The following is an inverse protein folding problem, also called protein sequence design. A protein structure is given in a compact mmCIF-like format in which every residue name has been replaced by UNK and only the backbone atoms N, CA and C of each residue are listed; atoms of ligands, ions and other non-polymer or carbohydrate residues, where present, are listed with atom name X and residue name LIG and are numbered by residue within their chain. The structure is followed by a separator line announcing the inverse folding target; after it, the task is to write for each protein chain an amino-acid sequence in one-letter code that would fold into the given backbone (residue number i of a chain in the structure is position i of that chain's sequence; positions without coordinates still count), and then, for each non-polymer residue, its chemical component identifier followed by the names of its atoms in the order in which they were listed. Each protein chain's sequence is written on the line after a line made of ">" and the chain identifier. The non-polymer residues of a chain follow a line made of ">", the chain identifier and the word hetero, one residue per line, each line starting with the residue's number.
data_IF_868944144855
#
_entry.id   IF_868944144855
#
_cell.length_a   1.000
_cell.length_b   1.000
_cell.length_c   1.000
_cell.angle_alpha   90.00
_cell.angle_beta   90.00
_cell.angle_gamma   90.00
#
_symmetry.space_group_name_H-M   'P 1'
#
loop_
_entity.id
_entity.type
_entity.pdbx_description
1 polymer ?
#
# COMPACT_ATOMS: atom_id res chain seq x y z
N UNK A 1 -12.96 25.06 -32.94
CA UNK A 1 -12.08 24.29 -34.05
C UNK A 1 -11.63 23.09 -33.38
N UNK A 2 -12.18 22.08 -34.78
CA UNK A 2 -12.34 20.92 -34.22
C UNK A 2 -10.93 19.96 -34.44
N UNK A 3 -10.23 19.65 -32.85
CA UNK A 3 -8.92 19.62 -33.16
C UNK A 3 -8.85 18.04 -33.50
N UNK A 4 -7.91 17.40 -35.03
CA UNK A 4 -8.07 16.58 -35.86
C UNK A 4 -7.42 15.43 -34.81
N UNK A 5 -7.42 14.44 -35.06
CA UNK A 5 -7.18 12.98 -34.03
C UNK A 5 -5.68 13.05 -34.18
N UNK A 6 -4.89 12.93 -33.77
CA UNK A 6 -3.69 12.52 -34.14
C UNK A 6 -2.55 11.21 -33.23
N UNK A 7 -2.82 10.08 -33.46
CA UNK A 7 -2.36 9.25 -32.44
C UNK A 7 -0.97 10.11 -31.69
N UNK A 8 -0.01 10.26 -32.27
CA UNK A 8 1.24 10.42 -31.77
C UNK A 8 1.54 11.60 -31.21
N UNK A 9 0.57 12.62 -31.58
CA UNK A 9 0.38 13.88 -30.58
C UNK A 9 0.04 13.73 -29.39
N UNK A 10 -1.10 12.66 -29.43
CA UNK A 10 -1.89 12.19 -27.73
C UNK A 10 -0.63 11.49 -27.01
N UNK A 11 -0.31 10.64 -27.84
CA UNK A 11 0.51 9.94 -26.92
C UNK A 11 1.91 10.82 -26.32
N UNK A 12 2.40 11.98 -26.75
CA UNK A 12 3.23 12.98 -26.12
C UNK A 12 2.75 13.64 -25.06
N UNK A 13 1.58 13.62 -25.37
CA UNK A 13 0.73 14.52 -24.66
C UNK A 13 0.90 13.54 -22.85
N UNK A 14 0.36 12.36 -23.21
CA UNK A 14 0.28 11.40 -22.20
C UNK A 14 1.38 11.15 -21.50
N UNK A 15 2.65 11.03 -22.03
CA UNK A 15 3.62 11.37 -21.42
C UNK A 15 4.15 12.01 -20.72
N UNK A 16 3.77 12.81 -20.67
CA UNK A 16 4.11 14.77 -19.84
C UNK A 16 3.39 14.85 -18.62
N UNK A 17 1.81 13.81 -18.75
CA UNK A 17 0.46 14.22 -17.58
C UNK A 17 1.19 13.88 -16.41
N UNK A 18 1.19 14.38 -15.53
CA UNK A 18 1.42 13.77 -13.57
C UNK A 18 0.44 14.12 -12.94
N UNK A 19 0.22 13.34 -12.27
CA UNK A 19 -0.47 12.86 -11.47
C UNK A 19 -0.67 13.89 -9.49
N UNK A 20 -1.93 14.08 -8.78
CA UNK A 20 -1.06 14.87 -7.98
C UNK A 20 -0.32 15.11 -7.20
N UNK A 21 0.03 13.83 -7.21
CA UNK A 21 1.58 13.11 -6.45
C UNK A 21 2.74 13.81 -7.64
N UNK A 22 2.61 14.16 -8.45
CA UNK A 22 3.39 14.89 -9.64
C UNK A 22 4.52 13.74 -10.14
N UNK A 23 4.19 12.49 -9.94
CA UNK A 23 4.39 11.39 -10.43
C UNK A 23 4.04 10.90 -12.06
N UNK A 24 4.66 10.47 -12.89
CA UNK A 24 3.93 10.28 -13.77
C UNK A 24 2.70 9.61 -14.50
N UNK A 25 1.81 10.17 -14.90
CA UNK A 25 0.27 9.42 -15.10
C UNK A 25 0.14 8.19 -15.37
N UNK A 26 0.90 7.44 -16.53
CA UNK A 26 0.93 6.60 -17.15
C UNK A 26 2.49 5.62 -17.24
N UNK A 27 2.06 4.79 -16.19
CA UNK A 27 3.63 4.25 -16.29
C UNK A 27 3.75 3.07 -17.58
N UNK A 28 4.83 3.58 -18.61
CA UNK A 28 5.40 2.43 -19.26
C UNK A 28 6.25 1.07 -19.46
N UNK A 29 6.13 0.99 -18.03
CA UNK A 29 6.97 -0.52 -17.64
C UNK A 29 6.12 -1.48 -17.67
N UNK A 30 5.95 -2.57 -17.46
CA UNK A 30 5.48 -3.78 -17.49
C UNK A 30 5.00 -3.74 -15.77
N UNK A 31 4.41 -4.40 -15.38
CA UNK A 31 3.90 -4.44 -13.96
C UNK A 31 5.08 -5.54 -13.25
N UNK A 32 5.62 -5.28 -12.33
CA UNK A 32 6.63 -6.21 -11.49
C UNK A 32 5.78 -6.75 -10.27
N UNK A 33 5.87 -7.86 -10.25
CA UNK A 33 5.91 -8.72 -8.94
C UNK A 33 6.39 -8.82 -8.58
N UNK A 34 6.29 -8.08 -6.89
CA UNK A 34 7.50 -7.56 -5.43
C UNK A 34 6.48 -8.74 -4.74
N UNK A 35 7.66 -9.79 -4.46
CA UNK A 35 7.41 -11.28 -3.74
C UNK A 35 7.99 -10.66 -2.16
N UNK A 36 7.54 -10.52 -1.76
CA UNK A 36 7.94 -10.15 -0.17
C UNK A 36 7.94 -10.73 0.94
N UNK A 37 9.06 -11.51 1.46
CA UNK A 37 8.66 -12.66 2.43
C UNK A 37 9.08 -12.15 4.37
N UNK A 38 7.83 -12.98 4.56
CA UNK A 38 7.59 -12.43 5.90
C UNK A 38 7.82 -13.49 7.29
N UNK A 39 8.66 -13.15 7.83
CA UNK A 39 8.99 -14.46 9.11
C UNK A 39 8.00 -13.98 10.32
N UNK A 40 7.24 -14.33 11.00
CA UNK A 40 6.68 -14.45 12.57
C UNK A 40 7.90 -14.22 13.56
N UNK A 41 7.90 -13.43 14.35
CA UNK A 41 8.56 -13.37 15.29
C UNK A 41 7.99 -12.26 16.66
N UNK A 42 7.31 -13.21 18.18
CA UNK A 42 6.92 -12.79 18.95
C UNK A 42 7.50 -11.53 19.35
N UNK A 43 8.95 -11.40 19.28
CA UNK A 43 10.16 -10.53 19.87
C UNK A 43 9.36 -8.92 19.61
N UNK A 44 9.26 -8.53 18.23
CA UNK A 44 8.38 -7.99 17.63
C UNK A 44 7.53 -7.57 18.20
N UNK A 45 7.48 -6.08 18.37
CA UNK A 45 6.28 -5.48 18.47
C UNK A 45 5.12 -5.44 17.82
N UNK A 46 3.62 -5.54 18.09
CA UNK A 46 2.59 -5.27 17.47
C UNK A 46 2.57 -4.53 16.09
N UNK A 47 2.32 -4.57 14.73
CA UNK A 47 2.31 -2.86 14.11
C UNK A 47 3.77 -3.00 13.45
N UNK A 48 4.16 -3.63 13.62
CA UNK A 48 6.01 -3.25 12.91
C UNK A 48 6.38 -4.41 12.20
N UNK A 49 6.87 -3.82 11.12
CA UNK A 49 8.04 -4.60 10.27
C UNK A 49 9.20 -4.29 10.41
N UNK A 50 10.30 -5.25 10.65
CA UNK A 50 11.47 -5.18 11.07
C UNK A 50 12.67 -6.17 10.09
N UNK A 51 13.44 -5.32 8.95
CA UNK A 51 14.09 -5.89 8.09
C UNK A 51 15.19 -7.05 8.96
N UNK A 52 14.83 -7.97 8.20
CA UNK A 52 16.17 -9.37 8.75
C UNK A 52 17.49 -8.87 8.53
N UNK A 53 18.41 -8.84 9.10
CA UNK A 53 20.11 -8.61 9.65
C UNK A 53 20.53 -9.87 9.10
N UNK A 54 20.24 -10.95 8.92
CA UNK A 54 20.58 -12.41 8.41
C UNK A 54 20.41 -12.92 7.15
N UNK A 55 18.82 -12.15 6.59
CA UNK A 55 18.60 -12.41 5.53
C UNK A 55 17.84 -11.72 4.53
N UNK A 56 19.04 -10.79 4.05
CA UNK A 56 18.28 -9.47 3.23
C UNK A 56 17.02 -9.98 2.28
N UNK A 57 16.31 -8.75 2.01
CA UNK A 57 15.49 -8.78 1.19
C UNK A 57 14.48 -9.30 1.97
N UNK A 58 14.40 -9.83 3.65
CA UNK A 58 12.92 -10.03 4.06
C UNK A 58 12.95 -9.72 5.42
N UNK A 59 11.79 -9.74 6.07
CA UNK A 59 10.97 -8.89 7.48
C UNK A 59 10.45 -10.10 7.92
N UNK A 60 10.46 -9.27 9.29
CA UNK A 60 10.07 -10.05 10.93
C UNK A 60 8.95 -9.32 11.04
N UNK A 61 7.98 -9.83 11.64
CA UNK A 61 6.74 -8.82 12.09
C UNK A 61 6.12 -9.95 12.98
N UNK A 62 5.30 -9.83 13.98
CA UNK A 62 4.64 -10.17 15.03
C UNK A 62 3.51 -10.64 14.01
N UNK A 63 3.35 -12.08 14.73
CA UNK A 63 1.99 -13.25 14.28
C UNK A 63 0.82 -12.42 13.65
N UNK A 64 0.16 -11.55 15.17
CA UNK A 64 -0.84 -10.99 14.82
C UNK A 64 -0.70 -9.71 13.66
N UNK A 65 0.24 -9.38 13.62
CA UNK A 65 0.88 -7.84 12.33
C UNK A 65 0.45 -8.69 11.14
N UNK A 66 1.07 -9.96 11.01
CA UNK A 66 1.00 -10.38 9.73
C UNK A 66 -0.65 -11.47 9.24
N UNK A 67 -1.71 -11.64 10.57
CA UNK A 67 -2.71 -11.83 10.27
C UNK A 67 -3.64 -10.65 10.26
N UNK A 68 -3.09 -9.52 10.61
CA UNK A 68 -3.86 -8.00 10.74
C UNK A 68 -3.77 -7.79 8.91
N UNK A 69 -2.47 -7.96 8.37
CA UNK A 69 -2.68 -7.42 7.47
C UNK A 69 -3.53 -7.86 6.17
N UNK A 70 -3.69 -7.12 5.24
CA UNK A 70 -4.29 -7.04 3.67
C UNK A 70 -3.56 -8.44 3.07
N UNK A 71 -4.62 -9.22 2.24
CA UNK A 71 -3.55 -10.19 1.21
C UNK A 71 -2.85 -9.35 0.33
N UNK A 72 -4.12 -8.40 -0.32
CA UNK A 72 -4.01 -7.39 -1.51
C UNK A 72 -3.14 -6.61 -1.51
N UNK A 73 -2.37 -5.78 -0.33
CA UNK A 73 -1.60 -4.50 0.26
C UNK A 73 -1.24 -3.99 -0.81
N UNK A 74 -0.49 -4.80 -2.00
CA UNK A 74 0.59 -4.13 -2.65
C UNK A 74 -0.37 -4.26 -3.87
N UNK A 75 -1.33 -4.75 -3.88
CA UNK A 75 -1.94 -4.78 -5.41
C UNK A 75 -2.20 -3.58 -6.64
N UNK A 76 -2.42 -2.33 -6.05
CA UNK A 76 -2.73 -1.76 -5.84
C UNK A 76 -1.41 0.03 -6.09
N UNK A 77 -0.43 -0.65 -5.68
CA UNK A 77 0.65 0.79 -5.06
C UNK A 77 1.53 1.23 -6.20
N UNK A 78 0.72 1.02 -7.30
CA UNK A 78 0.77 1.71 -8.41
C UNK A 78 -0.34 2.51 -9.23
N UNK A 79 -1.29 2.15 -8.77
CA UNK A 79 -2.63 2.86 -9.03
C UNK A 79 -2.59 4.05 -8.65
N UNK A 80 -2.87 5.57 -8.90
CA UNK A 80 -3.01 6.63 -8.23
C UNK A 80 -4.04 6.99 -7.15
N UNK A 81 -5.40 6.07 -7.24
CA UNK A 81 -5.89 5.96 -6.01
C UNK A 81 -5.20 5.69 -4.86
N UNK A 82 -4.15 4.99 -4.66
CA UNK A 82 -3.47 4.14 -2.92
C UNK A 82 -2.89 5.46 -2.49
N UNK A 83 -2.83 6.57 -2.95
CA UNK A 83 -2.19 7.95 -2.08
C UNK A 83 -3.17 8.05 -1.84
N UNK A 84 -4.23 8.35 -2.69
CA UNK A 84 -5.45 9.45 -2.39
C UNK A 84 -6.82 8.86 -1.36
N UNK A 85 -6.52 7.20 -0.91
CA UNK A 85 -7.53 6.62 -0.31
C UNK A 85 -6.93 6.79 1.42
N UNK A 86 -6.16 7.21 1.68
CA UNK A 86 -5.58 7.47 3.11
C UNK A 86 -6.99 7.35 4.14
N UNK A 87 -7.32 6.47 4.80
CA UNK A 87 -8.19 6.05 5.85
C UNK A 87 -8.03 5.87 7.09
N UNK A 88 -7.63 6.80 7.92
CA UNK A 88 -6.94 7.02 8.98
C UNK A 88 -8.06 7.23 10.33
N UNK A 89 -8.00 5.76 11.04
CA UNK A 89 -9.02 5.74 12.00
C UNK A 89 -8.56 5.34 13.23
N UNK A 90 -8.99 6.06 14.63
CA UNK A 90 -8.77 5.64 15.59
C UNK A 90 -9.43 4.64 16.06
N UNK A 91 -8.47 3.62 16.87
CA UNK A 91 -9.01 2.05 17.01
C UNK A 91 -9.91 2.94 18.05
N UNK A 92 -11.05 2.12 18.44
CA UNK A 92 -11.83 2.12 20.15
C UNK A 92 -11.68 1.15 20.94
N UNK A 93 -10.64 0.09 20.90
CA UNK A 93 -10.01 -0.27 21.83
C UNK A 93 -8.42 -0.11 22.84
N UNK A 94 -7.96 0.17 21.85
CA UNK A 94 -6.59 0.38 22.56
C UNK A 94 -5.75 1.99 22.03
N UNK A 95 -6.86 2.88 21.48
CA UNK A 95 -6.45 4.00 21.21
C UNK A 95 -5.27 4.36 19.82
N UNK A 96 -4.64 3.25 19.11
CA UNK A 96 -3.44 3.71 18.18
C UNK A 96 -4.69 4.03 16.92
N UNK A 97 -4.14 5.09 16.46
CA UNK A 97 -3.85 5.72 14.60
C UNK A 97 -3.74 4.40 13.94
N UNK A 98 -4.54 4.22 13.02
CA UNK A 98 -4.27 2.61 11.71
C UNK A 98 -4.75 3.78 10.48
N UNK A 99 -3.90 3.07 9.51
CA UNK A 99 -4.69 3.36 8.36
C UNK A 99 -5.40 2.05 8.04
N UNK A 100 -7.35 2.16 8.08
CA UNK A 100 -7.87 1.34 7.73
C UNK A 100 -7.23 0.64 5.95
N UNK A 101 -7.10 0.99 5.33
CA UNK A 101 -6.46 0.82 4.39
C UNK A 101 -5.59 -0.47 4.08
N UNK A 102 -4.52 -1.07 4.69
CA UNK A 102 -3.84 -1.90 4.95
C UNK A 102 -3.90 -3.36 6.01
N UNK A 103 -4.91 -2.97 6.74
CA UNK A 103 -5.54 -3.68 7.76
C UNK A 103 -7.14 -4.42 7.85
N UNK A 104 -7.26 -5.52 8.06
CA UNK A 104 -8.68 -6.35 8.29
C UNK A 104 -9.06 -6.23 9.37
N UNK A 105 -8.00 -5.74 10.59
CA UNK A 105 -8.51 -5.38 11.92
C UNK A 105 -7.13 -4.64 12.67
N UNK A 106 -7.41 -4.30 13.64
CA UNK A 106 -6.75 -2.97 14.44
C UNK A 106 -5.24 -4.21 14.32
N UNK A 107 -3.77 -4.15 14.02
CA UNK A 107 -2.70 -4.52 14.34
C UNK A 107 -1.90 -4.63 15.56
N UNK A 108 -2.23 -3.76 16.24
CA UNK A 108 -2.30 -3.72 17.99
C UNK A 108 -2.73 -4.39 18.55
N UNK A 109 -3.84 -4.78 18.59
CA UNK A 109 -5.43 -5.30 19.68
C UNK A 109 -5.90 -6.04 19.27
N UNK A 110 -6.02 -6.63 17.98
CA UNK A 110 -6.93 -7.90 16.98
C UNK A 110 -8.39 -7.07 17.40
N UNK A 111 -8.55 -6.21 17.72
CA UNK A 111 -10.08 -5.60 17.31
C UNK A 111 -10.57 -5.35 16.36
N UNK A 112 -11.82 -5.41 16.19
CA UNK A 112 -12.62 -5.06 14.72
C UNK A 112 -12.90 -3.81 14.68
N UNK A 113 -12.31 -3.31 13.19
CA UNK A 113 -12.90 -2.31 12.68
C UNK A 113 -14.80 -2.12 12.98
N UNK A 114 -15.02 -0.62 12.76
CA UNK A 114 -16.23 -0.57 12.96
C UNK A 114 -17.10 -0.59 11.45
N UNK A 115 -17.89 -1.19 11.59
CA UNK A 115 -18.94 -1.73 9.87
C UNK A 115 -19.17 -0.27 9.41
N UNK A 116 -19.26 0.73 8.69
CA UNK A 116 -19.35 1.83 8.22
C UNK A 116 -20.95 1.02 7.39
#
# INVERSE_FOLDING_TARGET
>A
MERKFSANENFELLKNERNIANRQMYQMQPSQEVQVQIFPDKSVTPAKFIPNKTMPGTFRAHPTTIAAMRSDLFANMYDEAFEELSALITCSSCQNEVDKQFWKFCPHCEATFPKN
#
